data_IF_583278413648
#
_entry.id   IF_583278413648
#
_cell.length_a   1.000
_cell.length_b   1.000
_cell.length_c   1.000
_cell.angle_alpha   90.00
_cell.angle_beta   90.00
_cell.angle_gamma   90.00
#
_symmetry.space_group_name_H-M   'P 1'
#
loop_
_entity.id
_entity.type
_entity.pdbx_description
1 polymer ?
#
# COMPACT_ATOMS: atom_id res chain seq x y z
N UNK A 1 34.89 -39.74 84.32
CA UNK A 1 35.72 -38.49 83.41
C UNK A 1 36.22 -38.04 82.17
N UNK A 2 35.37 -36.85 81.58
CA UNK A 2 35.90 -36.01 80.53
C UNK A 2 36.37 -37.04 79.41
N UNK A 3 35.56 -36.90 78.34
CA UNK A 3 34.92 -36.16 77.52
C UNK A 3 34.80 -36.82 76.03
N UNK A 4 33.45 -35.70 75.49
CA UNK A 4 33.18 -35.57 74.88
C UNK A 4 32.43 -36.09 73.94
N UNK A 5 31.58 -35.68 72.45
CA UNK A 5 30.52 -37.21 71.49
C UNK A 5 30.69 -36.48 70.36
N UNK A 6 30.21 -37.79 69.68
CA UNK A 6 29.05 -37.92 68.66
C UNK A 6 29.75 -37.73 66.76
N UNK A 7 29.70 -39.05 66.75
CA UNK A 7 29.60 -39.44 65.28
C UNK A 7 28.43 -38.73 64.24
N UNK A 8 29.08 -38.83 63.30
CA UNK A 8 28.13 -39.08 62.07
C UNK A 8 27.57 -37.33 61.78
N UNK A 9 28.21 -36.40 61.03
CA UNK A 9 27.32 -35.87 59.91
C UNK A 9 27.08 -36.97 58.62
N UNK A 10 25.71 -36.56 57.82
CA UNK A 10 25.51 -36.14 56.11
C UNK A 10 25.16 -35.09 56.06
N UNK A 11 26.03 -34.63 55.34
CA UNK A 11 25.29 -33.79 54.33
C UNK A 11 24.48 -32.42 54.25
N UNK A 12 24.43 -31.16 55.02
CA UNK A 12 24.09 -30.25 54.38
C UNK A 12 23.96 -29.64 53.24
N UNK A 13 23.09 -29.67 52.00
CA UNK A 13 23.50 -29.76 50.74
C UNK A 13 23.94 -28.23 50.62
N UNK A 14 25.07 -27.80 49.90
CA UNK A 14 25.24 -26.79 49.56
C UNK A 14 23.67 -26.13 48.55
N UNK A 15 23.75 -25.07 48.25
CA UNK A 15 22.56 -24.51 47.90
C UNK A 15 22.17 -24.82 46.07
N UNK A 16 21.32 -25.28 45.76
CA UNK A 16 20.32 -25.30 44.47
C UNK A 16 19.65 -24.04 44.52
N UNK A 17 19.74 -23.06 43.87
CA UNK A 17 19.11 -22.15 43.63
C UNK A 17 18.47 -22.74 42.27
N UNK A 18 17.47 -23.23 42.36
CA UNK A 18 16.81 -24.49 41.16
C UNK A 18 15.40 -24.38 41.32
N UNK A 19 15.17 -23.68 40.22
CA UNK A 19 12.99 -24.19 39.94
C UNK A 19 12.10 -23.02 41.07
N UNK A 20 12.34 -21.87 41.60
CA UNK A 20 11.04 -20.99 41.25
C UNK A 20 11.58 -19.74 40.51
N UNK A 21 12.40 -19.32 38.95
CA UNK A 21 12.60 -18.47 38.38
C UNK A 21 11.90 -18.66 37.07
N UNK A 22 10.94 -19.10 37.34
CA UNK A 22 9.80 -19.26 36.37
C UNK A 22 8.31 -18.97 36.63
N UNK A 23 8.36 -18.34 37.37
CA UNK A 23 6.57 -17.80 37.74
C UNK A 23 6.47 -16.17 37.96
N UNK A 24 6.95 -15.82 38.07
CA UNK A 24 7.09 -14.59 38.44
C UNK A 24 7.42 -14.05 36.89
N UNK A 25 8.16 -14.79 35.31
CA UNK A 25 7.94 -13.50 34.09
C UNK A 25 6.38 -14.12 33.71
N UNK A 26 5.82 -15.02 33.47
CA UNK A 26 4.28 -15.15 32.92
C UNK A 26 3.20 -14.25 33.58
N UNK A 27 3.69 -13.35 34.29
CA UNK A 27 2.26 -12.26 35.25
C UNK A 27 3.07 -11.12 34.75
N UNK A 28 4.21 -10.67 33.80
CA UNK A 28 4.14 -9.39 33.13
C UNK A 28 3.84 -9.56 31.84
N UNK A 29 3.05 -10.62 31.24
CA UNK A 29 2.61 -10.50 29.41
C UNK A 29 1.25 -10.14 29.59
N UNK A 30 0.51 -10.05 30.76
CA UNK A 30 -0.93 -9.57 30.70
C UNK A 30 -1.02 -8.88 31.13
N UNK A 31 -0.54 -7.32 30.81
CA UNK A 31 -0.54 -5.84 30.77
C UNK A 31 -0.53 -5.10 29.30
N UNK A 32 -0.40 -6.11 28.49
CA UNK A 32 -0.18 -5.54 27.40
C UNK A 32 -2.02 -5.81 26.56
N UNK A 33 -2.96 -5.52 27.34
CA UNK A 33 -4.07 -4.32 26.66
C UNK A 33 -4.61 -3.48 27.85
N UNK A 34 -4.40 -2.38 26.91
CA UNK A 34 -5.60 -1.42 26.42
C UNK A 34 -6.28 -1.90 25.22
N UNK A 35 -7.37 -2.68 26.06
CA UNK A 35 -9.12 -2.66 25.11
C UNK A 35 -8.98 -0.83 24.82
N UNK A 36 -7.88 -0.98 23.85
CA UNK A 36 -8.42 0.48 23.23
C UNK A 36 -10.11 -0.09 22.18
N UNK A 37 -11.08 -0.01 22.94
CA UNK A 37 -12.62 0.75 22.49
C UNK A 37 -12.30 2.27 22.54
N UNK A 38 -11.65 2.19 21.05
CA UNK A 38 -12.36 3.65 20.93
C UNK A 38 -12.36 3.66 19.26
N UNK A 39 -13.06 2.96 18.96
CA UNK A 39 -14.00 3.39 17.37
C UNK A 39 -14.64 4.41 18.17
N UNK A 40 -13.47 5.52 17.80
CA UNK A 40 -13.51 7.15 18.23
C UNK A 40 -14.29 7.19 16.60
N UNK A 41 -15.98 7.43 16.13
CA UNK A 41 -16.33 8.30 15.02
C UNK A 41 -16.00 9.33 14.88
N UNK A 42 -15.10 8.65 14.22
CA UNK A 42 -14.43 10.06 13.26
C UNK A 42 -15.54 10.39 12.58
N UNK A 43 -15.96 11.38 12.14
CA UNK A 43 -16.81 12.17 11.26
C UNK A 43 -16.43 11.70 9.68
N UNK A 44 -17.14 10.28 9.09
CA UNK A 44 -16.64 9.59 8.15
C UNK A 44 -16.69 10.80 6.62
N UNK A 45 -15.39 11.46 6.55
CA UNK A 45 -15.47 11.87 5.21
C UNK A 45 -15.64 11.20 4.27
N UNK A 46 -16.12 12.12 3.34
CA UNK A 46 -16.08 11.22 1.95
C UNK A 46 -15.08 10.37 1.71
N UNK A 47 -15.55 9.03 1.17
CA UNK A 47 -14.44 8.13 0.33
C UNK A 47 -13.69 8.79 -0.48
N UNK A 48 -12.28 8.70 -0.35
CA UNK A 48 -11.04 9.20 -1.19
C UNK A 48 -10.69 8.13 -2.17
N UNK A 49 -9.95 8.41 -2.97
CA UNK A 49 -8.79 7.53 -3.28
C UNK A 49 -7.61 7.92 -2.97
N UNK A 50 -6.88 6.67 -2.87
CA UNK A 50 -5.63 6.88 -2.49
C UNK A 50 -5.29 5.55 -2.57
N UNK A 51 -3.68 5.33 -2.43
CA UNK A 51 -2.63 4.30 -2.34
C UNK A 51 -2.04 4.23 -0.98
N UNK A 52 -1.34 2.74 -1.01
CA UNK A 52 -0.32 2.26 0.11
C UNK A 52 0.57 1.53 -0.14
N UNK A 53 1.82 2.22 -0.04
CA UNK A 53 3.46 1.44 -0.70
C UNK A 53 3.62 0.30 0.26
N UNK A 54 4.07 -0.65 -0.45
CA UNK A 54 4.91 -1.76 0.92
C UNK A 54 6.34 -1.70 0.15
N UNK A 55 6.96 -0.87 0.60
CA UNK A 55 8.60 -1.02 0.35
C UNK A 55 9.36 -2.88 0.19
N UNK A 56 9.03 -3.14 1.64
CA UNK A 56 9.10 -4.59 1.09
C UNK A 56 8.81 -5.82 -0.12
N UNK A 57 7.47 -5.26 -0.14
CA UNK A 57 7.18 -6.43 -1.50
C UNK A 57 7.10 -5.26 -2.67
N UNK A 58 7.88 -3.93 -2.74
CA UNK A 58 8.15 -3.01 -4.16
C UNK A 58 6.26 -2.63 -4.54
N UNK A 59 5.59 -2.74 -3.97
CA UNK A 59 3.74 -3.26 -4.26
C UNK A 59 3.27 -2.12 -3.96
N UNK A 60 2.55 -1.19 -5.29
CA UNK A 60 1.73 0.13 -4.80
C UNK A 60 0.12 -0.36 -4.81
N UNK A 61 -0.56 -0.27 -4.31
CA UNK A 61 -2.02 -0.89 -3.78
C UNK A 61 -2.89 0.20 -3.83
N UNK A 62 -3.68 0.72 -4.56
CA UNK A 62 -4.51 1.68 -5.10
C UNK A 62 -6.19 0.87 -4.42
N UNK A 63 -6.79 2.16 -3.45
CA UNK A 63 -8.02 1.71 -2.48
C UNK A 63 -8.83 2.92 -2.73
N UNK A 64 -10.12 2.53 -2.58
CA UNK A 64 -10.82 3.65 -2.32
C UNK A 64 -12.16 3.59 -1.56
N UNK A 65 -12.39 4.15 -0.46
CA UNK A 65 -13.08 4.64 1.03
C UNK A 65 -12.64 5.36 2.24
N UNK A 66 -12.34 4.56 3.33
CA UNK A 66 -12.26 5.41 4.35
C UNK A 66 -10.55 4.85 4.25
N UNK A 67 -9.54 6.34 4.54
CA UNK A 67 -8.50 5.90 4.61
C UNK A 67 -8.19 6.29 6.19
N UNK A 68 -7.10 5.11 6.83
CA UNK A 68 -6.98 4.74 7.63
C UNK A 68 -5.92 5.75 8.53
N UNK A 69 -6.45 6.02 9.01
CA UNK A 69 -5.09 7.38 10.60
C UNK A 69 -4.24 6.42 10.74
N UNK A 70 -3.37 6.97 10.57
CA UNK A 70 -1.72 6.82 11.05
C UNK A 70 -1.01 5.29 11.25
N UNK A 71 -1.51 4.24 10.08
CA UNK A 71 -0.72 3.24 9.30
C UNK A 71 0.66 3.84 9.30
N UNK A 72 1.56 2.77 9.71
CA UNK A 72 2.96 2.68 9.26
C UNK A 72 3.25 2.95 7.68
N UNK A 73 2.54 2.83 7.14
CA UNK A 73 2.75 2.35 5.73
C UNK A 73 2.72 3.78 4.92
N UNK A 74 3.71 4.02 4.37
CA UNK A 74 3.38 4.88 3.42
C UNK A 74 2.26 5.17 2.59
N UNK A 75 1.52 6.06 3.03
CA UNK A 75 -0.23 6.28 2.40
C UNK A 75 -0.05 7.60 1.35
N UNK A 76 -0.29 7.29 0.29
CA UNK A 76 -0.47 8.16 -0.69
C UNK A 76 -1.89 8.70 -0.80
N UNK A 77 -2.19 9.62 -0.77
CA UNK A 77 -3.69 10.21 -1.13
C UNK A 77 -3.57 10.60 -2.64
N UNK A 78 -4.42 9.86 -3.42
CA UNK A 78 -4.32 10.38 -4.63
C UNK A 78 -5.47 11.86 -4.95
N UNK A 79 -4.80 13.12 -4.55
CA UNK A 79 -5.08 14.17 -4.37
C UNK A 79 -5.69 14.30 -6.02
N UNK A 80 -6.90 14.74 -6.30
CA UNK A 80 -7.19 15.70 -7.16
C UNK A 80 -6.64 17.17 -6.26
N UNK A 81 -5.51 17.32 -6.69
CA UNK A 81 -5.20 19.15 -6.31
C UNK A 81 -6.04 20.27 -6.86
N UNK A 82 -6.94 19.92 -7.67
CA UNK A 82 -7.92 20.58 -8.42
C UNK A 82 -9.97 20.59 -8.19
N UNK A 83 -10.01 21.30 -6.84
CA UNK A 83 -11.02 21.98 -6.90
C UNK A 83 -10.52 22.90 -7.31
N UNK A 84 -10.56 23.15 -8.78
CA UNK A 84 -10.44 24.71 -9.01
C UNK A 84 -11.97 24.79 -9.89
N UNK A 85 -12.66 24.25 -9.81
CA UNK A 85 -14.13 24.21 -10.97
C UNK A 85 -15.04 23.00 -9.79
N UNK A 86 -15.34 23.18 -8.91
CA UNK A 86 -16.45 22.88 -7.85
C UNK A 86 -17.26 21.72 -7.98
N UNK A 87 -17.00 20.61 -8.70
CA UNK A 87 -17.47 19.87 -9.21
C UNK A 87 -17.50 18.34 -8.84
N UNK A 88 -15.83 17.80 -8.45
CA UNK A 88 -15.63 17.11 -7.41
C UNK A 88 -14.73 15.81 -8.27
N UNK A 89 -14.24 16.39 -9.26
CA UNK A 89 -13.38 15.66 -9.88
C UNK A 89 -11.34 15.14 -9.41
N UNK A 90 -11.43 13.94 -10.01
CA UNK A 90 -10.01 13.53 -9.46
C UNK A 90 -8.84 14.17 -10.84
N UNK A 91 -8.22 14.91 -10.23
CA UNK A 91 -7.07 15.16 -11.81
C UNK A 91 -5.87 14.67 -11.00
N UNK A 92 -5.51 13.80 -11.96
CA UNK A 92 -4.01 12.72 -11.11
C UNK A 92 -2.70 13.75 -12.30
N UNK A 93 -2.89 15.46 -12.71
CA UNK A 93 -2.02 15.68 -13.67
C UNK A 93 -0.56 15.19 -12.44
N UNK A 94 -0.31 15.28 -11.30
CA UNK A 94 0.70 14.92 -11.34
C UNK A 94 0.68 14.19 -9.81
N UNK A 95 0.72 13.10 -9.73
CA UNK A 95 -0.03 12.51 -8.42
C UNK A 95 0.57 12.51 -7.08
N UNK A 96 2.08 13.03 -7.06
CA UNK A 96 3.11 13.61 -5.90
C UNK A 96 3.41 12.18 -5.71
N UNK A 97 3.92 11.01 -6.36
CA UNK A 97 4.48 9.98 -5.69
C UNK A 97 5.65 10.44 -5.40
N UNK A 98 6.00 10.92 -4.45
CA UNK A 98 7.08 11.04 -3.46
C UNK A 98 8.36 10.77 -3.71
N UNK A 99 9.76 10.79 -4.18
CA UNK A 99 10.67 9.99 -4.27
C UNK A 99 11.85 8.73 -4.53
N UNK A 100 10.40 8.32 -3.36
CA UNK A 100 10.42 7.02 -2.78
C UNK A 100 9.74 5.71 -3.62
N UNK A 101 8.87 6.05 -3.91
CA UNK A 101 7.39 5.32 -4.22
C UNK A 101 7.55 5.06 -5.76
N UNK A 102 8.39 5.99 -6.92
CA UNK A 102 8.03 5.34 -8.40
C UNK A 102 9.29 4.59 -9.00
N UNK A 103 10.24 4.98 -8.25
CA UNK A 103 11.59 3.92 -8.66
C UNK A 103 11.42 3.01 -8.20
N UNK A 104 11.21 2.43 -7.11
CA UNK A 104 11.33 1.22 -6.31
C UNK A 104 9.66 -0.38 -7.13
N UNK A 105 8.88 0.82 -6.82
CA UNK A 105 7.69 -0.56 -7.87
C UNK A 105 7.83 -1.06 -8.95
N UNK A 106 7.25 -2.09 -8.34
CA UNK A 106 7.20 -3.52 -9.77
C UNK A 106 5.96 -3.96 -9.34
N UNK A 107 5.33 -3.51 -9.11
CA UNK A 107 3.88 -4.32 -8.73
C UNK A 107 2.99 -3.15 -8.50
N UNK A 108 1.92 -2.81 -9.31
CA UNK A 108 0.76 -2.48 -8.75
C UNK A 108 -0.53 -3.12 -8.84
N UNK A 109 -1.37 -2.62 -7.79
CA UNK A 109 -2.42 -3.65 -7.37
C UNK A 109 -3.54 -2.75 -7.34
N UNK A 110 -5.01 -3.12 -7.97
CA UNK A 110 -5.74 -2.01 -7.89
C UNK A 110 -7.05 -2.85 -6.77
N UNK A 111 -7.41 -2.75 -5.43
CA UNK A 111 -7.97 -3.34 -4.57
C UNK A 111 -9.23 -3.38 -4.82
N UNK A 112 -10.45 -4.19 -4.61
CA UNK A 112 -11.54 -4.20 -5.07
C UNK A 112 -12.17 -2.90 -4.75
N UNK A 113 -11.78 -2.50 -3.69
CA UNK A 113 -13.00 -0.84 -3.30
C UNK A 113 -12.59 0.14 -4.14
N UNK A 114 -11.60 -0.25 -5.26
CA UNK A 114 -10.79 0.73 -6.00
C UNK A 114 -11.94 0.75 -7.39
N UNK A 115 -12.72 -0.31 -7.41
CA UNK A 115 -14.17 -0.37 -8.44
C UNK A 115 -14.86 1.17 -8.65
N UNK A 116 -14.89 1.68 -7.38
CA UNK A 116 -15.94 2.45 -7.15
C UNK A 116 -15.59 4.25 -7.62
N UNK A 117 -13.88 4.02 -7.47
CA UNK A 117 -13.36 5.87 -7.69
C UNK A 117 -13.97 5.91 -9.13
N UNK A 118 -14.00 6.77 -8.97
CA UNK A 118 -14.40 7.79 -9.89
C UNK A 118 -12.99 8.81 -10.78
N UNK A 119 -12.23 8.03 -11.40
CA UNK A 119 -11.61 8.96 -12.11
C UNK A 119 -11.84 9.75 -12.81
N UNK A 120 -10.84 10.99 -12.95
CA UNK A 120 -11.44 12.07 -14.39
C UNK A 120 -9.84 12.02 -14.72
N UNK A 121 -8.92 12.27 -14.76
CA UNK A 121 -7.64 12.13 -14.94
C UNK A 121 -7.12 10.48 -14.96
N UNK A 122 -6.05 10.16 -15.74
CA UNK A 122 -5.41 9.38 -15.55
C UNK A 122 -3.63 9.66 -15.96
N UNK A 123 -3.54 10.98 -15.97
CA UNK A 123 -2.44 11.55 -16.92
C UNK A 123 -1.16 11.14 -15.38
N UNK A 124 -0.10 10.41 -15.92
CA UNK A 124 0.84 10.40 -15.79
C UNK A 124 1.07 9.54 -14.47
N UNK A 125 -0.03 8.92 -14.56
CA UNK A 125 -0.57 8.10 -13.35
C UNK A 125 0.38 6.87 -13.23
N UNK A 126 1.56 6.43 -13.72
CA UNK A 126 2.78 5.57 -13.68
C UNK A 126 3.91 6.27 -14.45
N UNK A 127 3.94 7.50 -14.50
CA UNK A 127 4.99 8.24 -15.45
C UNK A 127 6.09 7.77 -14.45
N UNK A 128 7.09 7.70 -14.86
CA UNK A 128 8.44 7.13 -14.10
C UNK A 128 8.77 5.75 -13.61
N UNK A 129 7.76 4.89 -13.63
CA UNK A 129 7.79 3.79 -13.37
C UNK A 129 8.97 2.73 -13.96
N UNK A 130 10.23 3.15 -13.64
CA UNK A 130 10.68 2.21 -14.07
C UNK A 130 11.08 0.96 -13.83
N UNK A 131 10.78 0.42 -12.85
CA UNK A 131 11.15 -1.08 -12.64
C UNK A 131 9.72 -1.63 -12.55
N UNK A 132 8.43 -0.88 -12.94
CA UNK A 132 7.43 -1.67 -12.93
C UNK A 132 7.48 -2.73 -14.14
N UNK A 133 6.99 -3.60 -13.74
CA UNK A 133 6.58 -5.13 -14.17
C UNK A 133 4.99 -5.43 -14.56
N UNK A 134 4.12 -5.28 -13.11
CA UNK A 134 2.85 -6.50 -13.10
C UNK A 134 2.10 -5.63 -12.47
N UNK A 135 0.45 -5.79 -13.31
CA UNK A 135 -0.58 -5.26 -12.83
C UNK A 135 -1.55 -6.35 -12.48
N UNK A 136 -2.21 -6.28 -11.39
CA UNK A 136 -3.38 -6.67 -10.57
C UNK A 136 -4.78 -6.34 -10.72
N UNK A 137 -5.85 -6.71 -10.94
CA UNK A 137 -6.73 -6.05 -10.34
C UNK A 137 -6.97 -4.90 -11.38
N UNK A 138 -6.89 -4.89 -13.13
CA UNK A 138 -7.52 -4.31 -13.87
C UNK A 138 -8.66 -3.80 -14.39
N UNK A 139 -9.34 -5.00 -13.93
CA UNK A 139 -10.81 -4.67 -14.05
C UNK A 139 -11.36 -3.97 -12.92
N UNK A 140 -10.92 -3.68 -11.52
CA UNK A 140 -11.32 -2.58 -10.50
C UNK A 140 -10.49 -1.15 -11.11
N UNK A 141 -9.99 -1.14 -12.05
CA UNK A 141 -9.81 0.19 -13.19
C UNK A 141 -11.20 0.95 -13.48
N UNK A 142 -12.15 1.94 -13.13
CA UNK A 142 -12.70 2.28 -13.93
C UNK A 142 -12.29 4.09 -14.68
N UNK A 143 -12.14 3.63 -16.13
CA UNK A 143 -11.75 4.33 -16.59
C UNK A 143 -13.17 5.02 -17.79
N UNK A 144 -14.04 4.84 -17.16
CA UNK A 144 -15.49 5.75 -17.92
C UNK A 144 -16.13 7.20 -17.64
N UNK A 145 -15.04 7.49 -17.46
CA UNK A 145 -14.98 9.05 -17.39
C UNK A 145 -13.88 9.58 -17.10
N UNK A 146 -12.59 9.00 -17.49
CA UNK A 146 -11.57 9.64 -17.62
C UNK A 146 -11.28 10.79 -19.30
N UNK A 147 -11.13 11.48 -18.83
CA UNK A 147 -10.14 12.57 -20.11
C UNK A 147 -9.47 12.83 -20.45
N UNK A 148 -8.57 12.63 -19.58
CA UNK A 148 -6.70 12.39 -19.68
C UNK A 148 -6.04 11.21 -19.14
N UNK A 149 -5.54 10.74 -20.27
CA UNK A 149 -4.09 9.61 -20.39
C UNK A 149 -3.37 10.11 -20.62
N UNK A 150 -2.66 11.00 -20.95
CA UNK A 150 -1.61 11.72 -20.93
C UNK A 150 -0.44 11.22 -20.35
N UNK A 151 0.87 10.63 -20.83
CA UNK A 151 1.76 10.47 -20.20
C UNK A 151 1.51 9.25 -19.22
N UNK A 152 0.75 8.54 -19.11
CA UNK A 152 -0.05 7.50 -17.75
C UNK A 152 1.01 6.23 -17.87
N UNK A 153 2.04 6.12 -19.00
CA UNK A 153 2.82 5.21 -18.64
C UNK A 153 4.62 6.21 -19.17
N UNK A 154 4.88 6.87 -19.31
CA UNK A 154 5.88 7.55 -19.50
C UNK A 154 6.90 7.09 -18.80
N UNK A 155 7.98 6.75 -19.80
CA UNK A 155 9.25 6.77 -18.67
C UNK A 155 9.09 5.01 -18.32
N UNK A 156 8.03 4.42 -18.45
CA UNK A 156 7.81 2.61 -17.83
C UNK A 156 9.00 1.87 -18.63
N UNK A 157 10.21 1.59 -18.43
CA UNK A 157 11.27 1.39 -18.97
C UNK A 157 11.15 -0.44 -18.72
N UNK A 158 10.93 -0.67 -17.68
CA UNK A 158 10.79 -2.18 -17.75
C UNK A 158 9.07 -2.76 -18.19
N UNK A 159 8.45 -2.25 -18.29
CA UNK A 159 6.81 -3.11 -18.91
C UNK A 159 7.32 -3.77 -20.39
N UNK A 160 6.49 -4.75 -20.27
CA UNK A 160 7.06 -5.73 -21.62
C UNK A 160 5.43 -5.50 -22.21
N UNK A 161 4.47 -6.09 -21.66
CA UNK A 161 2.93 -6.14 -22.34
C UNK A 161 2.08 -5.32 -21.69
N UNK A 162 1.29 -4.69 -22.71
CA UNK A 162 -0.23 -4.47 -21.54
C UNK A 162 -0.70 -5.00 -22.21
N UNK A 163 -1.78 -5.32 -21.60
CA UNK A 163 -3.26 -5.58 -21.69
C UNK A 163 -4.27 -4.34 -21.22
N UNK A 164 -4.78 -3.32 -21.95
CA UNK A 164 -5.87 -2.59 -22.14
C UNK A 164 -7.08 -2.43 -22.81
N UNK A 165 -7.54 -3.74 -22.74
CA UNK A 165 -9.02 -4.34 -23.79
C UNK A 165 -9.90 -3.68 -22.62
N UNK A 166 -9.40 -3.81 -21.47
CA UNK A 166 -10.35 -3.33 -20.45
C UNK A 166 -10.86 -1.44 -20.53
N UNK A 167 -10.36 -0.88 -21.00
CA UNK A 167 -10.23 0.89 -20.67
C UNK A 167 -11.37 1.50 -21.64
N UNK A 168 -12.10 1.94 -21.21
CA UNK A 168 -12.98 2.89 -22.16
C UNK A 168 -12.20 4.35 -22.51
N UNK A 169 -12.31 4.67 -23.29
CA UNK A 169 -11.65 5.71 -24.21
C UNK A 169 -12.93 6.67 -24.68
N UNK A 170 -13.74 6.51 -24.20
CA UNK A 170 -14.75 7.11 -25.06
C UNK A 170 -15.44 8.79 -24.91
N UNK A 171 -14.53 9.49 -23.56
CA UNK A 171 -14.45 10.46 -22.91
C UNK A 171 -13.16 11.08 -23.12
N UNK A 172 -12.21 10.26 -23.23
CA UNK A 172 -10.60 10.45 -23.98
C UNK A 172 -9.98 11.61 -24.93
N UNK A 173 -9.94 13.24 -24.23
CA UNK A 173 -9.99 13.99 -25.34
C UNK A 173 -7.97 13.67 -25.04
N UNK A 174 -7.34 13.21 -24.44
CA UNK A 174 -5.99 13.92 -24.18
C UNK A 174 -5.13 12.34 -23.97
N UNK A 175 -4.33 11.84 -25.13
CA UNK A 175 -3.53 10.39 -24.89
C UNK A 175 -1.85 11.21 -25.66
N UNK A 176 -1.53 11.76 -24.90
CA UNK A 176 -0.13 12.65 -25.68
C UNK A 176 0.99 11.63 -24.54
N UNK A 177 2.22 11.45 -25.51
CA UNK A 177 2.74 10.68 -24.81
C UNK A 177 2.62 9.74 -23.70
N UNK A 178 1.70 9.25 -24.18
CA UNK A 178 1.05 7.82 -23.26
C UNK A 178 1.96 6.62 -22.84
N UNK A 179 2.81 6.54 -23.80
CA UNK A 179 3.98 5.03 -23.64
C UNK A 179 4.96 5.79 -24.02
N UNK A 180 5.47 6.97 -23.66
CA UNK A 180 6.79 7.81 -23.85
C UNK A 180 7.70 7.04 -23.59
N UNK A 181 9.13 6.80 -24.11
CA UNK A 181 10.21 6.03 -23.23
C UNK A 181 9.52 4.93 -22.84
N UNK A 182 9.11 4.01 -23.04
CA UNK A 182 8.30 2.85 -22.79
C UNK A 182 9.76 2.13 -23.64
N UNK A 183 10.68 2.01 -22.99
CA UNK A 183 11.96 0.64 -23.86
C UNK A 183 11.73 -0.53 -24.33
N UNK A 184 11.17 -1.10 -23.41
CA UNK A 184 11.39 -2.48 -23.38
C UNK A 184 9.53 -2.84 -24.13
N UNK A 185 8.61 -2.33 -23.99
CA UNK A 185 7.40 -2.79 -24.01
C UNK A 185 7.22 -3.27 -25.92
N UNK A 186 6.95 -4.77 -26.17
CA UNK A 186 7.06 -5.35 -26.88
C UNK A 186 5.65 -5.49 -27.15
N UNK A 187 5.00 -5.81 -26.43
CA UNK A 187 3.02 -6.44 -26.85
C UNK A 187 2.20 -5.06 -26.00
N UNK A 188 0.94 -4.61 -26.74
CA UNK A 188 -0.08 -3.33 -26.16
C UNK A 188 -1.07 -4.11 -27.18
N UNK A 189 -2.30 -4.52 -26.13
CA UNK A 189 -3.44 -4.63 -26.43
C UNK A 189 -4.53 -2.95 -26.33
N UNK A 190 -5.17 -3.00 -27.10
CA UNK A 190 -5.65 -1.67 -27.21
C UNK A 190 -7.34 -1.86 -27.80
N UNK A 191 -7.75 -2.72 -27.89
CA UNK A 191 -8.94 -3.50 -28.36
C UNK A 191 -10.18 -2.79 -27.91
N UNK A 192 -10.03 -2.73 -26.65
CA UNK A 192 -10.90 -1.77 -26.16
C UNK A 192 -11.25 -0.20 -26.29
N UNK A 193 -10.34 0.54 -27.21
CA UNK A 193 -9.86 1.81 -27.28
C UNK A 193 -10.97 2.18 -28.76
N UNK A 194 -11.88 2.81 -28.07
CA UNK A 194 -12.79 4.40 -29.49
C UNK A 194 -11.78 5.54 -29.64
N UNK A 195 -11.18 5.19 -30.62
CA UNK A 195 -10.29 6.43 -31.09
C UNK A 195 -10.66 6.64 -32.65
#
# INVERSE_FOLDING_TARGET
MRTTPRSNNPNFAPGRLSRVLTFVLTFLVLLCLPVRLAAQTASAGAPVAYASFSATESTLTFHYGNMPAGQSEELYVLYPESLADGDGDVNLENPGWGSAVPYGTKTVIFDESFKDARLKSCQKLFSGFSQLTTFKGWENLNTSEVTSMAEMFAFCTAIQSLDLSGFSTAKVTDMSQMFNYCQSLVSLDLSGFNT
#
